data_IF_470248658266
#
_entry.id   IF_470248658266
#
_cell.length_a   1.000
_cell.length_b   1.000
_cell.length_c   1.000
_cell.angle_alpha   90.00
_cell.angle_beta   90.00
_cell.angle_gamma   90.00
#
_symmetry.space_group_name_H-M   'P 1'
#
loop_
_entity.id
_entity.type
_entity.pdbx_description
1 polymer ?
#
# COMPACT_ATOMS: atom_id res chain seq x y z
N UNK A 1 42.44 -51.12 1.49
CA UNK A 1 42.47 -50.33 2.95
C UNK A 1 41.59 -48.98 2.37
N UNK A 2 40.47 -48.60 3.00
CA UNK A 2 39.22 -47.76 2.81
C UNK A 2 39.50 -46.27 2.46
N UNK A 3 39.64 -45.77 1.62
CA UNK A 3 39.08 -44.16 1.46
C UNK A 3 38.12 -43.51 2.41
N UNK A 4 38.53 -43.25 2.99
CA UNK A 4 36.95 -42.53 3.80
C UNK A 4 36.76 -40.89 3.09
N UNK A 5 35.52 -40.67 2.76
CA UNK A 5 35.66 -39.88 1.89
C UNK A 5 34.28 -38.77 2.89
N UNK A 6 35.48 -37.67 3.60
CA UNK A 6 34.38 -36.74 4.57
C UNK A 6 33.85 -35.90 3.60
N UNK A 7 32.44 -35.85 3.52
CA UNK A 7 31.29 -35.18 3.17
C UNK A 7 30.77 -33.95 4.02
N UNK A 8 31.64 -32.92 4.35
CA UNK A 8 32.00 -31.46 4.70
C UNK A 8 30.14 -30.96 4.52
N UNK A 9 29.23 -31.31 4.68
CA UNK A 9 27.45 -30.07 4.77
C UNK A 9 27.49 -29.22 5.31
N UNK A 10 28.64 -28.12 4.60
CA UNK A 10 28.16 -27.20 5.10
C UNK A 10 26.82 -26.20 5.26
N UNK A 11 26.36 -26.48 6.68
CA UNK A 11 24.79 -26.16 6.78
C UNK A 11 24.95 -24.20 7.07
N UNK A 12 24.54 -23.85 5.87
CA UNK A 12 23.83 -22.21 5.99
C UNK A 12 22.72 -21.82 6.22
N UNK A 13 23.21 -21.67 7.67
CA UNK A 13 21.94 -21.27 8.31
C UNK A 13 21.34 -19.77 7.69
N UNK A 14 20.67 -19.84 6.65
CA UNK A 14 19.83 -18.37 6.64
C UNK A 14 19.15 -17.65 7.52
N UNK A 15 19.66 -17.05 8.23
CA UNK A 15 19.13 -15.58 8.92
C UNK A 15 17.89 -15.17 8.07
N UNK A 16 16.79 -15.51 8.30
CA UNK A 16 15.28 -14.84 7.93
C UNK A 16 15.58 -13.51 8.32
N UNK A 17 15.77 -12.25 7.52
CA UNK A 17 16.21 -11.04 7.97
C UNK A 17 14.28 -10.44 8.27
N UNK A 18 13.46 -10.85 9.53
CA UNK A 18 12.56 -10.38 9.53
C UNK A 18 12.50 -8.51 9.08
N UNK A 19 11.21 -8.04 8.25
CA UNK A 19 11.52 -7.03 8.41
C UNK A 19 10.14 -6.40 9.00
N UNK A 20 10.46 -5.12 9.99
CA UNK A 20 9.63 -4.56 11.15
C UNK A 20 8.07 -4.78 10.81
N UNK A 21 7.97 -4.03 9.57
CA UNK A 21 6.84 -3.58 8.72
C UNK A 21 6.71 -3.36 7.06
N UNK A 22 5.84 -3.28 6.58
CA UNK A 22 6.22 -3.05 4.95
C UNK A 22 6.10 -1.60 4.54
N UNK A 23 7.10 -0.67 3.94
CA UNK A 23 7.41 0.44 3.76
C UNK A 23 6.46 0.84 2.26
N UNK A 24 6.45 -0.44 1.57
CA UNK A 24 5.40 -0.29 0.38
C UNK A 24 4.02 -1.52 0.40
N UNK A 25 2.96 -0.85 -0.21
CA UNK A 25 2.98 -2.25 -0.33
C UNK A 25 3.28 -3.48 -1.12
N UNK A 26 2.88 -4.85 -1.26
CA UNK A 26 3.41 -6.03 -1.64
C UNK A 26 2.31 -6.05 -3.10
N UNK A 27 2.93 -5.93 -4.40
CA UNK A 27 2.38 -5.29 -5.11
C UNK A 27 1.48 -6.96 -5.62
N UNK A 28 1.67 -8.04 -5.64
CA UNK A 28 1.75 -9.77 -5.78
C UNK A 28 0.02 -9.36 -5.04
N UNK A 29 0.03 -9.28 -3.69
CA UNK A 29 -1.17 -9.30 -3.02
C UNK A 29 -1.95 -7.93 -2.81
N UNK A 30 -1.43 -6.71 -3.13
CA UNK A 30 -2.24 -5.32 -3.42
C UNK A 30 -2.11 -4.93 -4.07
N UNK A 31 -2.53 -4.93 -5.40
CA UNK A 31 -1.80 -4.79 -6.84
C UNK A 31 -2.40 -3.19 -6.90
N UNK A 32 -3.66 -2.65 -6.25
CA UNK A 32 -4.13 -2.10 -6.20
C UNK A 32 -5.59 -1.72 -7.36
N UNK A 33 -6.62 -1.89 -6.82
CA UNK A 33 -7.74 -2.92 -7.56
C UNK A 33 -8.51 -1.25 -7.63
N UNK A 34 -9.45 -0.96 -8.78
CA UNK A 34 -10.30 0.19 -8.87
C UNK A 34 -11.78 -0.52 -8.66
N UNK A 35 -12.74 0.90 -8.41
CA UNK A 35 -13.90 0.34 -7.73
C UNK A 35 -14.79 -0.16 -8.93
N UNK A 36 -15.39 -1.16 -9.03
CA UNK A 36 -16.05 -1.70 -10.00
C UNK A 36 -17.72 -2.15 -9.95
N UNK A 37 -18.09 -1.94 -8.88
CA UNK A 37 -19.65 -1.51 -8.30
C UNK A 37 -19.63 -0.78 -7.32
N UNK A 38 -19.50 0.35 -8.72
CA UNK A 38 -19.50 1.84 -7.86
C UNK A 38 -21.60 2.41 -6.91
N UNK A 39 -21.38 2.66 -6.26
CA UNK A 39 -22.36 3.71 -5.31
C UNK A 39 -22.58 5.38 -5.72
N UNK A 40 -21.69 5.44 -6.49
CA UNK A 40 -21.81 6.91 -7.38
C UNK A 40 -20.73 6.90 -8.68
N UNK A 41 -20.70 7.95 -8.85
CA UNK A 41 -19.55 8.40 -9.72
C UNK A 41 -19.25 9.86 -9.55
N UNK A 42 -18.06 10.09 -9.61
CA UNK A 42 -17.44 11.24 -9.05
C UNK A 42 -17.00 12.38 -10.00
N UNK A 43 -16.62 13.54 -9.73
CA UNK A 43 -16.35 14.75 -10.63
C UNK A 43 -16.49 14.99 -11.84
N UNK A 44 -16.02 15.64 -13.09
CA UNK A 44 -16.10 15.49 -13.98
C UNK A 44 -15.74 14.28 -15.36
N UNK A 45 -14.59 13.60 -14.26
CA UNK A 45 -14.14 12.67 -15.44
C UNK A 45 -15.17 11.21 -15.44
N UNK A 46 -16.43 11.62 -14.01
CA UNK A 46 -17.08 10.29 -13.53
C UNK A 46 -16.39 9.22 -13.46
N UNK A 47 -15.85 9.45 -12.59
CA UNK A 47 -14.91 8.43 -11.87
C UNK A 47 -15.95 7.25 -10.82
N UNK A 48 -16.09 6.06 -10.96
CA UNK A 48 -16.28 5.16 -10.38
C UNK A 48 -16.47 5.19 -8.63
N UNK A 49 -16.86 5.07 -7.74
CA UNK A 49 -16.47 5.63 -6.61
C UNK A 49 -17.91 4.92 -5.46
N UNK A 50 -16.72 4.17 -4.57
CA UNK A 50 -17.00 3.15 -3.73
C UNK A 50 -17.31 4.03 -2.47
N UNK A 51 -18.50 4.23 -1.44
CA UNK A 51 -18.08 4.20 -0.17
C UNK A 51 -17.57 3.31 0.35
N UNK A 52 -16.70 4.30 1.47
CA UNK A 52 -15.57 3.18 2.41
C UNK A 52 -16.90 2.48 3.27
N UNK A 53 -16.19 0.88 2.82
CA UNK A 53 -17.01 0.03 3.48
C UNK A 53 -16.06 -1.05 3.41
N UNK A 54 -15.19 -1.18 5.03
CA UNK A 54 -13.81 -1.75 4.89
C UNK A 54 -14.59 -2.44 6.39
N UNK A 55 -14.54 -3.37 6.93
CA UNK A 55 -14.86 -3.91 8.32
C UNK A 55 -13.94 -4.20 8.92
N UNK A 56 -14.41 -4.03 10.89
CA UNK A 56 -13.14 -4.23 11.58
C UNK A 56 -11.95 -5.69 11.23
N UNK A 57 -13.43 -6.68 10.65
CA UNK A 57 -12.79 -8.45 10.82
C UNK A 57 -11.55 -8.26 9.12
N UNK A 58 -12.21 -7.49 8.29
CA UNK A 58 -11.44 -6.95 6.86
C UNK A 58 -9.76 -6.80 7.16
N UNK A 59 -9.87 -5.66 8.21
CA UNK A 59 -8.90 -5.09 9.07
C UNK A 59 -7.91 -5.96 9.44
N UNK A 60 -8.24 -6.85 10.01
CA UNK A 60 -7.50 -7.82 11.27
C UNK A 60 -7.01 -8.64 10.16
N UNK A 61 -7.58 -9.63 9.25
CA UNK A 61 -7.38 -10.42 8.16
C UNK A 61 -6.18 -9.64 6.86
N UNK A 62 -5.87 -8.37 6.80
CA UNK A 62 -5.10 -8.14 5.93
C UNK A 62 -3.75 -7.90 7.03
N UNK A 63 -3.66 -7.25 7.88
CA UNK A 63 -3.12 -7.46 8.76
C UNK A 63 -2.18 -8.42 9.22
N UNK A 64 -3.09 -10.00 9.52
CA UNK A 64 -2.75 -11.17 9.27
C UNK A 64 -1.58 -11.69 7.87
N UNK A 65 -2.42 -11.95 7.50
CA UNK A 65 -2.32 -11.75 6.11
C UNK A 65 -0.45 -10.98 5.70
N UNK A 66 -0.26 -10.19 5.96
CA UNK A 66 1.11 -9.49 5.72
C UNK A 66 2.46 -10.18 6.81
N UNK A 67 1.84 -9.91 8.01
CA UNK A 67 2.15 -10.96 9.39
C UNK A 67 2.64 -12.37 8.91
N UNK A 68 1.95 -13.44 8.58
CA UNK A 68 1.84 -14.30 8.78
C UNK A 68 2.56 -14.93 7.00
N UNK A 69 2.03 -14.33 6.13
CA UNK A 69 2.20 -14.85 4.78
C UNK A 69 3.89 -14.38 4.06
N UNK A 70 3.99 -13.08 4.12
CA UNK A 70 5.07 -12.46 3.89
C UNK A 70 6.05 -11.83 5.02
N UNK A 71 5.67 -12.63 6.56
CA UNK A 71 7.05 -12.48 7.68
C UNK A 71 7.32 -11.31 8.22
N UNK A 72 6.43 -10.37 7.94
CA UNK A 72 6.75 -8.92 8.59
C UNK A 72 6.20 -8.96 10.05
N UNK A 73 7.04 -8.37 10.94
CA UNK A 73 6.47 -8.53 12.59
C UNK A 73 5.51 -7.90 13.18
N UNK A 74 5.16 -6.70 12.24
CA UNK A 74 3.97 -5.81 12.53
C UNK A 74 3.72 -5.74 14.10
N UNK A 75 4.38 -5.00 14.89
CA UNK A 75 4.44 -4.70 16.15
C UNK A 75 2.65 -4.01 17.01
N UNK A 76 2.27 -5.47 17.13
CA UNK A 76 1.06 -5.34 17.80
C UNK A 76 0.92 -4.90 19.33
N UNK A 77 1.65 -4.64 19.87
CA UNK A 77 1.92 -3.77 21.37
C UNK A 77 1.55 -2.30 20.76
N UNK A 78 1.80 -1.79 19.75
CA UNK A 78 1.79 -0.97 19.00
C UNK A 78 1.06 -0.08 17.99
N UNK A 79 -0.29 -1.38 18.20
CA UNK A 79 -1.32 -0.87 17.17
C UNK A 79 -1.81 -0.06 16.51
N UNK A 80 -1.25 1.15 17.47
CA UNK A 80 -1.44 2.93 16.69
C UNK A 80 -0.98 3.37 15.89
N UNK A 81 0.00 2.46 16.10
CA UNK A 81 1.56 3.16 14.56
C UNK A 81 0.86 2.69 13.16
N UNK A 82 0.05 2.09 13.36
CA UNK A 82 -0.37 1.32 11.66
C UNK A 82 -2.22 1.48 11.64
N UNK A 83 -2.31 1.89 9.95
CA UNK A 83 -3.64 1.80 9.86
C UNK A 83 -3.24 0.58 8.61
N UNK A 84 -5.05 0.11 8.36
CA UNK A 84 -4.99 -0.16 7.27
C UNK A 84 -5.81 0.89 6.03
N UNK A 85 -4.97 1.09 4.93
CA UNK A 85 -5.10 1.77 4.12
C UNK A 85 -5.04 1.34 2.88
N UNK A 86 -5.85 1.95 1.87
CA UNK A 86 -6.30 2.07 0.40
C UNK A 86 -4.66 1.95 -0.14
N UNK A 87 -4.33 1.20 -1.09
CA UNK A 87 -2.92 1.52 -2.02
C UNK A 87 -3.51 2.60 -3.04
N UNK A 88 -4.96 2.33 -3.48
CA UNK A 88 -4.95 4.06 -4.77
C UNK A 88 -6.38 4.25 -3.72
N UNK A 89 -6.54 5.27 -3.44
CA UNK A 89 -7.42 6.06 -2.48
C UNK A 89 -9.01 5.61 -3.10
N UNK A 90 -9.83 5.80 -2.47
CA UNK A 90 -11.16 6.18 -3.16
C UNK A 90 -11.59 7.09 -3.34
N UNK A 91 -11.12 8.66 -3.42
CA UNK A 91 -11.56 9.94 -4.11
C UNK A 91 -10.69 9.12 -6.20
N UNK A 92 -9.94 8.49 -6.18
CA UNK A 92 -9.41 8.01 -7.17
C UNK A 92 -9.62 7.15 -8.02
N UNK A 93 -10.88 6.25 -7.10
CA UNK A 93 -11.79 5.54 -7.49
C UNK A 93 -10.99 4.04 -7.19
N UNK A 94 -10.37 3.88 -6.44
CA UNK A 94 -10.01 3.01 -5.82
C UNK A 94 -11.15 2.10 -4.42
N UNK A 95 -10.91 0.97 -4.69
CA UNK A 95 -12.26 -0.36 -4.53
C UNK A 95 -11.67 -0.40 -2.49
N UNK A 96 -12.63 -1.28 -2.52
CA UNK A 96 -12.86 -1.23 -0.99
C UNK A 96 -12.15 -2.86 -0.42
N UNK A 97 -11.92 -3.85 -1.54
CA UNK A 97 -11.25 -5.00 -1.94
C UNK A 97 -9.58 -5.24 -1.25
N UNK A 98 -9.54 -6.55 -0.74
CA UNK A 98 -8.44 -7.15 -0.17
C UNK A 98 -7.44 -6.47 -1.39
N UNK A 99 -7.27 -6.43 -2.27
CA UNK A 99 -6.50 -6.60 -3.31
C UNK A 99 -5.79 -4.68 -3.60
N UNK A 100 -6.30 -4.12 -2.51
CA UNK A 100 -6.45 -2.60 -2.06
C UNK A 100 -6.20 -2.09 -0.95
N UNK A 101 -5.98 -3.18 -0.29
CA UNK A 101 -5.61 -2.49 1.22
C UNK A 101 -4.39 -3.42 2.10
N UNK A 102 -3.77 -2.93 2.73
CA UNK A 102 -2.52 -3.32 3.03
C UNK A 102 -2.53 -2.20 4.43
N UNK A 103 -0.92 -3.13 5.34
CA UNK A 103 -1.18 -2.48 6.34
C UNK A 103 -0.01 -1.48 6.55
N UNK A 104 -0.34 0.20 6.69
CA UNK A 104 0.86 1.23 6.69
C UNK A 104 1.25 1.42 7.69
N UNK A 105 2.41 1.87 7.93
CA UNK A 105 2.92 1.96 9.16
C UNK A 105 3.60 4.07 9.69
N UNK A 106 2.92 4.37 11.03
CA UNK A 106 3.15 5.93 10.78
C UNK A 106 4.10 6.61 10.46
N UNK A 107 5.38 6.31 10.05
CA UNK A 107 6.64 6.67 9.35
C UNK A 107 6.17 6.66 7.82
N UNK A 108 5.33 5.98 7.34
CA UNK A 108 5.16 5.70 5.40
C UNK A 108 3.55 6.83 5.44
N UNK A 109 2.76 6.45 6.41
CA UNK A 109 1.45 7.31 6.11
C UNK A 109 1.65 8.80 6.39
N UNK A 110 2.60 9.24 7.45
CA UNK A 110 2.72 11.19 7.19
C UNK A 110 3.29 11.32 6.34
N UNK A 111 4.42 10.72 5.11
CA UNK A 111 4.82 10.80 3.99
C UNK A 111 3.93 10.63 3.03
N UNK A 112 3.46 10.10 2.88
CA UNK A 112 2.02 9.53 1.42
C UNK A 112 0.86 10.50 1.52
N UNK A 113 -0.16 10.72 2.93
CA UNK A 113 -1.18 11.12 3.23
C UNK A 113 -1.43 12.57 2.26
N UNK A 114 -0.35 13.31 2.43
CA UNK A 114 -0.56 14.49 2.20
C UNK A 114 -0.10 14.68 0.26
N UNK A 115 0.11 13.93 -0.36
CA UNK A 115 -0.30 13.46 -1.89
C UNK A 115 -1.80 12.95 -1.97
N UNK A 116 -2.11 12.55 -1.42
CA UNK A 116 -3.63 11.99 -1.68
C UNK A 116 -4.13 13.02 -1.13
N UNK A 117 -4.20 14.01 -0.45
CA UNK A 117 -5.12 15.46 0.26
C UNK A 117 -5.20 15.95 -1.10
N UNK A 118 -3.34 16.54 -1.48
CA UNK A 118 -3.50 17.12 -2.71
C UNK A 118 -4.32 17.15 -3.73
N UNK A 119 -3.74 15.40 -4.66
CA UNK A 119 -3.85 15.08 -5.19
C UNK A 119 -5.42 14.94 -5.66
N UNK A 120 -6.48 14.75 -4.64
CA UNK A 120 -7.78 14.27 -4.24
C UNK A 120 -8.77 15.62 -4.41
N UNK A 121 -7.94 17.02 -4.08
CA UNK A 121 -8.47 18.14 -4.20
C UNK A 121 -7.99 18.70 -6.20
N UNK A 122 -6.42 18.30 -6.53
CA UNK A 122 -6.88 18.58 -7.91
C UNK A 122 -7.59 17.76 -8.81
N UNK A 123 -7.75 16.25 -8.33
CA UNK A 123 -8.84 15.79 -9.37
C UNK A 123 -9.98 15.83 -9.51
N UNK A 124 -10.62 16.55 -8.25
CA UNK A 124 -11.86 17.11 -7.86
C UNK A 124 -11.92 18.62 -8.72
N UNK A 125 -11.26 19.22 -8.61
CA UNK A 125 -11.27 20.47 -9.85
C UNK A 125 -10.64 20.42 -10.95
N UNK A 126 -10.68 19.41 -11.33
CA UNK A 126 -10.37 18.44 -13.00
C UNK A 126 -9.41 19.27 -13.44
N UNK A 127 -8.14 19.92 -12.56
CA UNK A 127 -6.49 19.90 -12.78
C UNK A 127 -5.24 18.49 -12.91
N UNK A 128 -6.18 17.68 -12.77
CA UNK A 128 -5.11 16.34 -13.00
C UNK A 128 -6.44 15.01 -13.25
N UNK A 129 -6.32 14.10 -14.37
CA UNK A 129 -6.92 13.18 -14.71
C UNK A 129 -6.97 11.94 -13.62
N UNK A 130 -7.61 11.28 -13.11
CA UNK A 130 -7.75 10.19 -12.50
C UNK A 130 -6.51 8.93 -12.82
N UNK A 131 -6.49 8.67 -13.63
CA UNK A 131 -4.97 7.94 -14.36
C UNK A 131 -3.71 8.70 -14.32
N UNK A 132 -3.46 9.95 -14.07
CA UNK A 132 -2.33 10.62 -13.84
C UNK A 132 -2.30 10.68 -12.00
N UNK A 133 -3.17 10.89 -11.38
CA UNK A 133 -3.45 10.55 -9.91
C UNK A 133 -3.22 9.53 -9.44
N UNK A 134 -3.59 8.74 -9.71
CA UNK A 134 -3.34 6.77 -9.76
C UNK A 134 -1.55 6.27 -9.79
N UNK A 135 -1.27 7.19 -10.98
CA UNK A 135 0.32 6.79 -11.35
C UNK A 135 1.17 7.23 -10.24
N UNK A 136 0.85 8.68 -9.78
CA UNK A 136 1.84 9.54 -8.77
C UNK A 136 1.40 8.97 -7.24
N UNK A 137 -0.01 8.47 -6.69
CA UNK A 137 0.17 8.09 -5.40
C UNK A 137 0.76 6.45 -5.75
N UNK A 138 0.85 5.47 -6.79
CA UNK A 138 1.43 4.36 -7.01
C UNK A 138 2.73 4.75 -6.42
N UNK A 139 3.79 5.31 -7.31
CA UNK A 139 4.86 5.65 -7.54
C UNK A 139 5.36 5.98 -5.86
N UNK A 140 4.21 6.91 -5.58
CA UNK A 140 4.87 7.52 -3.85
C UNK A 140 4.77 6.41 -2.69
N UNK A 141 4.08 5.59 -2.90
CA UNK A 141 3.76 4.29 -1.84
C UNK A 141 4.59 3.27 -2.31
N UNK A 142 5.27 3.43 -3.49
CA UNK A 142 6.60 2.18 -4.02
C UNK A 142 7.63 2.98 -3.53
N UNK A 143 7.71 3.96 -3.94
CA UNK A 143 9.01 4.59 -3.43
C UNK A 143 9.27 5.88 -3.09
N UNK A 144 9.42 6.03 -1.41
CA UNK A 144 8.79 7.14 -0.28
C UNK A 144 9.57 8.38 -0.75
N UNK A 145 11.14 8.07 -1.98
CA UNK A 145 12.11 8.79 -2.00
C UNK A 145 11.56 10.26 -3.08
N UNK A 146 10.18 9.41 -3.92
CA UNK A 146 9.55 10.71 -4.49
C UNK A 146 8.65 11.47 -4.11
N UNK A 147 8.34 11.00 -2.97
CA UNK A 147 6.99 11.52 -2.37
C UNK A 147 7.39 13.02 -1.99
N UNK A 148 8.71 13.62 -1.12
CA UNK A 148 8.45 15.42 -1.37
C UNK A 148 8.40 16.00 -2.97
N UNK A 149 8.88 15.65 -3.98
CA UNK A 149 9.10 15.66 -5.65
C UNK A 149 7.32 15.46 -6.15
N UNK A 150 6.66 14.88 -6.30
CA UNK A 150 5.06 14.61 -6.35
C UNK A 150 4.51 14.99 -5.29
N UNK A 151 4.62 15.36 -4.03
CA UNK A 151 3.52 17.14 -3.44
C UNK A 151 3.75 17.90 -4.04
N UNK A 152 5.04 18.55 -4.32
CA UNK A 152 5.45 19.57 -4.96
C UNK A 152 4.96 20.07 -6.61
N UNK A 153 5.34 18.62 -7.13
CA UNK A 153 4.27 18.68 -8.57
C UNK A 153 2.76 18.40 -8.58
N UNK A 154 2.08 18.21 -7.45
CA UNK A 154 0.80 18.29 -7.26
C UNK A 154 0.25 19.49 -6.72
N UNK A 155 1.36 20.32 -6.09
CA UNK A 155 0.51 21.67 -5.41
C UNK A 155 0.84 22.96 -6.41
N UNK A 156 1.65 22.53 -7.69
CA UNK A 156 1.65 23.48 -8.91
C UNK A 156 0.82 23.07 -9.87
N UNK A 157 -0.21 22.09 -9.88
CA UNK A 157 -1.43 22.09 -10.80
C UNK A 157 -2.46 23.14 -10.31
#
# INVERSE_FOLDING_TARGET
MKFSLFFILSLFAFNAYSLDFPKSPDVEITPGSLCDHPDSYRYAEQIPYCERDVSSRTKSEIFETYRDELGYVLDLSNRSNYKIDHYIPLCAGGSNNDDNLWPQHISVFTITDPIESVGCEKLKAGRILQKNLVALIRQAKLNLSDAPRILKNLQSL
#
